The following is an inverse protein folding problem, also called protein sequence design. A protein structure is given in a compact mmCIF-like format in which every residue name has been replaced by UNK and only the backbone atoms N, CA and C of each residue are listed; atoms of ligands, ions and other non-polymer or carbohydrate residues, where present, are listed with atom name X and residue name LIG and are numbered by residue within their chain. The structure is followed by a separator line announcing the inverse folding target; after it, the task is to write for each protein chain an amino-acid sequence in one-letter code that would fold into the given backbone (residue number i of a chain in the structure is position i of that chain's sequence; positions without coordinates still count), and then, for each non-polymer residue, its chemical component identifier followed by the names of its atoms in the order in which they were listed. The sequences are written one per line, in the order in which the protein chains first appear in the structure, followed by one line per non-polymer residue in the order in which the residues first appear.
data_IF_923958454683
#
_entry.id   IF_923958454683
#
_cell.length_a   1.000
_cell.length_b   1.000
_cell.length_c   1.000
_cell.angle_alpha   90.00
_cell.angle_beta   90.00
_cell.angle_gamma   90.00
#
_symmetry.space_group_name_H-M   'P 1'
#
loop_
_entity.id
_entity.type
_entity.pdbx_description
1 polymer ?
#
# COMPACT_ATOMS: atom_id res chain seq x y z
N UNK A 1 -11.32 6.39 -11.46
CA UNK A 1 -10.02 5.77 -11.80
C UNK A 1 -10.06 4.58 -10.69
N UNK A 2 -9.53 3.83 -11.00
CA UNK A 2 -8.85 2.55 -10.14
C UNK A 2 -7.70 3.22 -9.79
N UNK A 3 -7.69 3.34 -8.38
CA UNK A 3 -6.40 3.61 -7.64
C UNK A 3 -5.99 2.07 -6.43
N UNK A 4 -5.02 1.58 -6.34
CA UNK A 4 -4.30 0.43 -5.82
C UNK A 4 -3.62 1.49 -4.25
N UNK A 5 -3.88 0.86 -3.39
CA UNK A 5 -3.25 1.12 -1.71
C UNK A 5 -2.16 -0.33 -1.68
N UNK A 6 -0.75 -0.28 -1.75
CA UNK A 6 0.14 -1.72 -0.98
C UNK A 6 0.73 -1.35 0.27
N UNK A 7 0.19 -2.18 1.00
CA UNK A 7 0.85 -1.89 2.22
C UNK A 7 1.78 -2.47 2.64
N UNK A 8 3.00 -1.96 3.40
CA UNK A 8 4.70 -1.90 3.59
C UNK A 8 4.16 -3.00 4.57
N UNK A 9 5.26 -3.73 4.69
CA UNK A 9 6.01 -4.67 6.03
C UNK A 9 7.70 -4.12 6.40
N UNK A 10 7.61 -4.78 7.93
CA UNK A 10 8.91 -4.54 8.02
C UNK A 10 10.45 -5.13 7.16
N UNK A 11 10.67 -4.15 6.86
CA UNK A 11 12.28 -4.67 6.30
C UNK A 11 13.09 -5.32 7.18
N UNK A 12 13.60 -6.12 6.72
CA UNK A 12 15.49 -6.82 7.46
C UNK A 12 16.23 -5.80 7.94
N UNK A 13 17.19 -6.00 8.89
CA UNK A 13 18.23 -5.01 9.15
C UNK A 13 19.05 -4.71 8.28
N UNK A 14 19.29 -5.65 6.80
CA UNK A 14 20.21 -4.99 5.85
C UNK A 14 19.03 -4.51 4.76
N UNK A 15 18.02 -4.06 5.08
CA UNK A 15 17.05 -3.44 3.93
C UNK A 15 16.68 -4.05 2.92
N UNK A 16 16.59 -5.45 3.21
CA UNK A 16 15.72 -6.94 2.36
C UNK A 16 14.78 -6.50 2.88
N UNK A 17 13.90 -6.94 1.56
CA UNK A 17 12.50 -7.71 1.93
C UNK A 17 12.50 -8.84 3.09
N UNK A 18 11.56 -9.02 4.27
CA UNK A 18 10.94 -9.96 4.77
C UNK A 18 10.10 -10.78 3.85
N UNK A 19 9.93 -12.12 3.95
CA UNK A 19 9.09 -12.63 3.33
C UNK A 19 7.83 -12.23 2.45
N UNK A 20 6.93 -11.67 4.14
CA UNK A 20 5.70 -11.25 4.20
C UNK A 20 5.83 -10.56 3.03
N UNK A 21 6.63 -9.13 2.86
CA UNK A 21 7.38 -8.08 1.68
C UNK A 21 7.13 -9.00 0.40
N UNK A 22 8.30 -9.55 0.56
CA UNK A 22 8.28 -10.37 -1.40
C UNK A 22 6.88 -11.06 -1.41
N UNK A 23 5.93 -11.76 -0.71
CA UNK A 23 4.59 -12.14 -0.51
C UNK A 23 3.74 -10.99 -1.31
N UNK A 24 3.81 -9.85 -0.80
CA UNK A 24 2.77 -8.55 -1.40
C UNK A 24 3.57 -7.67 -2.27
N UNK A 25 4.62 -7.92 -2.28
CA UNK A 25 5.21 -7.76 -4.35
C UNK A 25 4.97 -8.31 -5.19
N UNK A 26 5.17 -9.85 -4.91
CA UNK A 26 4.27 -10.67 -5.63
C UNK A 26 2.24 -10.94 -5.90
N UNK A 27 2.46 -10.29 -5.13
CA UNK A 27 0.48 -9.80 -4.97
C UNK A 27 0.64 -8.63 -5.71
N UNK A 28 1.32 -7.98 -5.49
CA UNK A 28 1.27 -6.45 -6.04
C UNK A 28 1.46 -6.26 -7.69
N UNK A 29 2.30 -7.15 -8.23
CA UNK A 29 2.31 -7.23 -9.60
C UNK A 29 1.30 -8.19 -10.43
N UNK A 30 0.60 -9.35 -9.57
CA UNK A 30 -0.37 -10.12 -9.77
C UNK A 30 -1.44 -8.70 -10.04
N UNK A 31 -2.09 -8.09 -8.93
CA UNK A 31 -2.72 -7.01 -8.84
C UNK A 31 -3.22 -6.31 -10.30
N UNK A 32 -1.68 -5.96 -10.49
CA UNK A 32 -1.22 -4.95 -11.92
C UNK A 32 -1.79 -5.59 -13.25
N UNK A 33 -1.39 -6.62 -13.30
CA UNK A 33 -1.73 -7.21 -14.89
C UNK A 33 -3.23 -7.78 -14.32
N UNK A 34 -3.80 -7.98 -13.20
CA UNK A 34 -5.34 -8.59 -13.66
C UNK A 34 -6.33 -7.64 -13.24
N UNK A 35 -5.98 -6.15 -12.74
CA UNK A 35 -7.30 -5.38 -12.33
C UNK A 35 -6.46 -4.03 -12.89
N UNK A 36 -5.13 -3.75 -13.52
CA UNK A 36 -4.85 -2.82 -14.42
C UNK A 36 -5.13 -1.63 -13.76
N UNK A 37 -4.69 -1.38 -12.15
CA UNK A 37 -5.13 0.27 -11.51
C UNK A 37 -4.69 1.27 -12.37
N UNK A 38 -5.18 2.16 -12.33
CA UNK A 38 -4.47 3.86 -13.14
C UNK A 38 -3.40 4.25 -12.40
N UNK A 39 -3.17 4.16 -11.15
CA UNK A 39 -2.01 4.44 -10.15
C UNK A 39 -1.87 3.15 -8.83
N UNK A 40 -0.73 3.26 -8.73
CA UNK A 40 -0.53 1.89 -7.50
C UNK A 40 0.17 2.93 -6.30
N UNK A 41 -0.29 3.23 -4.85
CA UNK A 41 0.44 3.93 -3.96
C UNK A 41 0.94 2.61 -3.17
N UNK A 42 2.36 2.98 -3.21
CA UNK A 42 3.18 2.33 -2.01
C UNK A 42 3.47 2.88 -0.42
N UNK A 43 2.97 2.52 0.02
CA UNK A 43 2.59 3.40 1.58
C UNK A 43 3.36 2.59 2.21
N UNK A 44 4.41 3.20 3.51
CA UNK A 44 5.26 2.66 4.19
C UNK A 44 6.62 3.32 4.65
N UNK A 45 6.73 4.08 5.74
CA UNK A 45 7.83 4.80 6.16
C UNK A 45 9.14 4.20 6.85
N UNK A 46 9.89 4.36 7.88
CA UNK A 46 10.76 3.78 8.20
C UNK A 46 10.39 2.79 9.21
N UNK A 47 9.96 1.57 9.25
CA UNK A 47 9.59 1.17 10.67
C UNK A 47 10.97 -0.05 11.32
N UNK A 48 11.90 0.13 10.06
CA UNK A 48 13.07 -0.26 10.82
C UNK A 48 14.16 0.55 10.76
N UNK A 49 14.36 1.09 11.55
CA UNK A 49 15.91 2.40 11.75
C UNK A 49 17.11 1.69 11.08
N UNK A 50 17.12 0.46 11.87
CA UNK A 50 18.57 -0.03 11.20
C UNK A 50 18.85 -0.60 9.68
N UNK A 51 17.44 -0.68 8.95
CA UNK A 51 17.11 -0.38 7.73
C UNK A 51 17.69 0.82 7.21
N UNK A 52 16.97 1.89 7.82
CA UNK A 52 17.48 3.21 7.19
C UNK A 52 16.80 3.69 5.97
N UNK A 53 15.85 3.14 5.60
CA UNK A 53 15.31 2.74 4.31
C UNK A 53 13.53 2.72 4.46
N UNK A 54 13.00 3.69 3.99
CA UNK A 54 11.48 3.83 3.89
C UNK A 54 10.89 2.65 3.21
N UNK A 55 9.75 1.97 3.58
CA UNK A 55 9.35 0.66 2.98
C UNK A 55 8.73 1.11 1.93
N UNK A 56 7.74 2.19 1.26
CA UNK A 56 7.27 2.53 0.62
C UNK A 56 8.12 2.77 -0.87
N UNK A 57 9.33 3.50 0.07
CA UNK A 57 10.75 3.12 -0.95
C UNK A 57 11.36 2.70 -1.57
N UNK A 58 11.50 1.41 -1.03
CA UNK A 58 11.66 0.02 -1.52
C UNK A 58 10.86 -0.59 -2.34
N UNK A 59 9.82 -0.77 -1.58
CA UNK A 59 8.45 -1.16 -2.66
C UNK A 59 8.39 -0.26 -4.10
N UNK A 60 8.64 0.50 -4.30
CA UNK A 60 8.52 1.58 -5.30
C UNK A 60 9.75 0.81 -6.40
N UNK A 61 11.14 0.65 -6.12
CA UNK A 61 11.97 0.82 -6.71
C UNK A 61 11.99 -0.93 -7.25
N UNK A 62 11.47 -1.70 -6.39
CA UNK A 62 11.07 -3.09 -6.63
C UNK A 62 10.08 -3.33 -7.78
N UNK A 63 9.02 -2.27 -7.69
CA UNK A 63 8.00 -2.70 -8.54
C UNK A 63 8.29 -1.83 -10.13
N UNK A 64 9.35 -0.85 -10.32
CA UNK A 64 9.84 -0.37 -11.33
C UNK A 64 11.09 -1.38 -12.04
N UNK A 65 11.66 -1.88 -11.26
CA UNK A 65 12.57 -2.95 -11.80
C UNK A 65 11.47 -4.13 -12.45
N UNK A 66 10.51 -4.45 -11.76
CA UNK A 66 9.30 -5.83 -12.44
C UNK A 66 8.50 -5.08 -13.40
N UNK A 67 8.87 -3.94 -13.57
CA UNK A 67 8.49 -3.21 -15.27
C UNK A 67 7.18 -3.03 -14.84
N UNK A 68 6.66 -2.03 -13.58
CA UNK A 68 5.62 -1.41 -13.30
C UNK A 68 6.10 -0.07 -14.34
N UNK A 69 5.40 0.78 -14.58
CA UNK A 69 5.79 2.78 -15.34
C UNK A 69 5.83 3.26 -14.18
N UNK A 70 6.66 4.27 -14.03
CA UNK A 70 7.28 5.25 -13.05
C UNK A 70 6.06 6.08 -12.55
N UNK A 71 5.53 6.56 -13.80
CA UNK A 71 4.26 7.72 -13.77
C UNK A 71 3.20 7.02 -13.74
N UNK A 72 2.85 5.60 -13.00
CA UNK A 72 1.95 4.81 -12.37
C UNK A 72 1.74 4.37 -10.93
N UNK A 73 3.20 5.29 -10.13
CA UNK A 73 3.26 4.85 -9.20
C UNK A 73 3.53 5.78 -8.23
N UNK A 74 3.14 5.74 -6.87
CA UNK A 74 3.11 7.21 -6.33
C UNK A 74 3.90 6.96 -4.82
N UNK A 75 5.19 7.24 -4.34
CA UNK A 75 5.25 6.82 -2.75
C UNK A 75 4.84 7.88 -1.93
N UNK A 76 4.41 6.99 -0.56
CA UNK A 76 4.04 7.23 0.80
C UNK A 76 5.16 6.86 1.92
N UNK A 77 5.91 7.79 2.24
CA UNK A 77 6.92 7.56 2.72
C UNK A 77 6.85 8.12 4.16
N UNK A 78 5.71 8.44 4.53
CA UNK A 78 5.40 9.14 6.17
C UNK A 78 5.30 8.38 7.21
N UNK A 79 4.71 7.05 6.82
CA UNK A 79 3.78 6.21 7.92
C UNK A 79 4.18 5.52 8.56
N UNK A 80 4.25 5.65 9.71
CA UNK A 80 5.08 4.86 10.64
C UNK A 80 4.02 3.55 11.24
N UNK A 81 2.85 3.48 11.05
CA UNK A 81 1.54 3.09 11.65
C UNK A 81 0.63 2.09 10.65
N UNK A 82 -0.16 1.09 10.92
CA UNK A 82 -1.06 1.08 9.69
C UNK A 82 -2.32 1.93 9.67
N UNK A 83 -2.75 2.91 10.92
CA UNK A 83 -3.59 4.39 10.92
C UNK A 83 -2.95 5.36 10.27
N UNK A 84 -1.91 5.18 10.06
CA UNK A 84 -1.00 6.53 9.26
C UNK A 84 -1.01 6.21 7.64
N UNK A 85 -0.80 4.82 7.25
CA UNK A 85 -0.77 4.33 5.87
C UNK A 85 -2.10 4.84 5.51
N UNK A 86 -3.55 4.46 6.23
CA UNK A 86 -4.84 4.96 6.31
C UNK A 86 -4.93 6.63 6.10
N UNK A 87 -4.23 6.92 6.94
CA UNK A 87 -4.59 8.49 7.14
C UNK A 87 -4.10 9.24 5.96
N UNK A 88 -2.91 9.07 5.34
CA UNK A 88 -2.08 9.35 4.35
C UNK A 88 -2.23 9.14 2.46
N UNK A 89 -2.42 7.58 2.31
CA UNK A 89 -2.98 7.06 1.41
C UNK A 89 -4.51 7.26 0.77
N UNK A 90 -5.42 7.62 1.65
CA UNK A 90 -6.67 8.22 1.42
C UNK A 90 -6.94 9.53 0.85
N UNK A 91 -6.48 10.40 0.96
CA UNK A 91 -6.62 11.34 0.87
C UNK A 91 -5.37 11.88 -0.77
N UNK A 92 -4.42 11.10 -0.87
CA UNK A 92 -3.92 10.26 -2.25
C UNK A 92 -4.79 10.48 -3.25
N UNK A 93 -5.86 8.63 -2.76
CA UNK A 93 -6.78 8.49 -3.50
C UNK A 93 -7.74 9.50 -4.16
N UNK A 94 -8.07 10.12 -3.14
CA UNK A 94 -9.56 11.26 -3.12
C UNK A 94 -8.99 12.16 -4.16
N UNK A 95 -7.68 12.31 -4.16
CA UNK A 95 -6.79 13.64 -5.12
C UNK A 95 -6.52 12.96 -6.74
N UNK A 96 -6.34 11.92 -6.69
CA UNK A 96 -7.04 11.09 -8.02
C UNK A 96 -7.79 10.94 -8.63
N UNK A 97 -8.84 11.44 -7.49
CA UNK A 97 -10.41 10.88 -8.19
C UNK A 97 -10.78 9.57 -8.16
N UNK A 98 -10.14 8.93 -7.64
CA UNK A 98 -10.18 7.46 -6.99
C UNK A 98 -11.75 6.84 -6.99
N UNK A 99 -12.41 6.35 -7.94
CA UNK A 99 -14.14 5.51 -7.59
C UNK A 99 -13.57 4.10 -7.15
N UNK A 100 -12.53 3.42 -7.17
CA UNK A 100 -12.26 1.81 -6.75
C UNK A 100 -10.78 2.55 -6.40
N UNK A 101 -10.78 1.84 -4.99
CA UNK A 101 -9.41 1.66 -4.43
C UNK A 101 -9.32 0.76 -3.97
N UNK A 102 -8.47 0.12 -4.05
CA UNK A 102 -8.15 -1.50 -4.16
C UNK A 102 -7.33 -1.49 -2.91
N UNK A 103 -7.31 -2.02 -1.95
CA UNK A 103 -6.45 -2.81 -0.76
C UNK A 103 -5.61 -3.29 -0.75
N UNK A 104 -4.37 -3.83 -1.30
CA UNK A 104 -3.49 -4.84 -1.13
C UNK A 104 -2.78 -4.94 0.25
N UNK A 105 -3.08 -6.10 0.78
CA UNK A 105 -2.30 -6.43 1.62
C UNK A 105 -2.08 -8.19 2.01
N UNK A 106 -0.98 -8.47 2.98
CA UNK A 106 -1.24 -9.81 3.50
C UNK A 106 -2.71 -10.52 4.37
N UNK A 107 -3.44 -11.74 3.94
CA UNK A 107 -4.52 -12.51 4.65
C UNK A 107 -4.37 -11.89 5.55
N UNK A 108 -3.12 -12.58 6.69
CA UNK A 108 -3.44 -12.08 8.15
C UNK A 108 -3.32 -11.01 8.52
N UNK A 109 -3.10 -9.71 7.86
CA UNK A 109 -3.18 -8.39 8.01
C UNK A 109 -4.44 -8.01 7.60
N UNK A 110 -5.38 -8.54 6.95
CA UNK A 110 -6.69 -8.50 7.11
C UNK A 110 -7.47 -8.65 7.81
N UNK A 111 -7.27 -9.50 8.12
CA UNK A 111 -8.15 -10.47 9.86
C UNK A 111 -7.95 -9.99 10.76
N UNK A 112 -6.75 -9.30 10.93
CA UNK A 112 -6.24 -8.57 12.55
C UNK A 112 -7.90 -8.61 12.97
N UNK A 113 -7.88 -8.76 14.25
CA UNK A 113 -8.95 -7.92 15.35
C UNK A 113 -8.31 -6.48 15.68
N UNK A 114 -7.47 -6.16 16.53
CA UNK A 114 -6.90 -4.90 16.45
C UNK A 114 -5.97 -4.44 15.18
N UNK A 115 -5.94 -2.99 14.72
CA UNK A 115 -5.38 -2.45 13.63
C UNK A 115 -5.52 -2.75 12.28
N UNK A 116 -6.96 -3.20 12.33
CA UNK A 116 -7.50 -3.71 11.08
C UNK A 116 -7.26 -3.02 10.11
N UNK A 117 -6.50 -3.01 8.89
CA UNK A 117 -6.28 -1.94 7.75
C UNK A 117 -7.70 -1.85 6.69
N UNK A 118 -8.51 -2.73 6.46
CA UNK A 118 -9.73 -2.57 6.16
C UNK A 118 -10.50 -1.30 6.84
N UNK A 119 -10.40 -2.23 8.19
CA UNK A 119 -11.43 -1.15 8.87
C UNK A 119 -11.01 0.12 9.40
N UNK A 120 -9.46 0.98 9.03
CA UNK A 120 -9.28 1.97 8.61
C UNK A 120 -8.94 2.60 8.14
N UNK A 121 -9.12 2.23 6.74
CA UNK A 121 -8.88 2.71 5.68
C UNK A 121 -10.72 3.28 5.65
N UNK A 122 -11.79 2.35 5.99
CA UNK A 122 -13.20 2.74 5.90
C UNK A 122 -13.27 3.81 7.58
N UNK A 123 -12.49 3.95 7.99
CA UNK A 123 -12.77 5.24 9.27
C UNK A 123 -11.76 6.66 8.23
N UNK A 124 -10.82 6.23 7.43
CA UNK A 124 -10.24 7.20 7.10
C UNK A 124 -11.06 7.86 5.22
N UNK A 125 -11.85 7.11 5.00
CA UNK A 125 -12.40 7.06 3.89
C UNK A 125 -13.76 8.42 4.23
N UNK A 126 -14.23 8.04 5.55
CA UNK A 126 -15.20 8.57 5.78
C UNK A 126 -14.98 9.96 6.78
N UNK A 127 -13.63 10.33 7.25
CA UNK A 127 -13.12 11.10 7.75
C UNK A 127 -12.76 12.25 7.06
N UNK A 128 -12.24 12.03 5.75
CA UNK A 128 -11.73 12.88 4.33
C UNK A 128 -12.85 12.70 3.77
N UNK A 129 -14.06 12.42 3.37
CA UNK A 129 -14.85 12.11 2.69
C UNK A 129 -15.23 11.43 1.05
N UNK A 130 -13.98 10.25 1.27
CA UNK A 130 -13.86 9.57 0.10
C UNK A 130 -15.12 8.91 -0.61
N UNK A 131 -15.48 9.09 -1.94
CA UNK A 131 -16.88 8.52 -2.40
C UNK A 131 -16.46 6.87 -2.73
N UNK A 132 -15.08 6.73 -2.81
CA UNK A 132 -14.86 5.63 -3.93
C UNK A 132 -15.67 4.26 -3.48
N UNK A 133 -15.49 2.91 -3.85
CA UNK A 133 -15.57 1.75 -3.33
C UNK A 133 -14.40 1.30 -2.86
N UNK A 134 -14.21 0.55 -1.15
CA UNK A 134 -12.84 -0.16 -0.95
C UNK A 134 -13.28 -1.18 -1.37
N UNK A 135 -12.15 -2.00 -1.65
CA UNK A 135 -12.05 -3.10 -2.38
C UNK A 135 -11.07 -4.02 -1.45
N UNK A 136 -10.73 -5.44 -1.00
CA UNK A 136 -9.63 -5.76 -0.41
C UNK A 136 -8.97 -7.18 -1.41
N UNK A 137 -7.94 -6.74 -1.63
CA UNK A 137 -6.65 -7.83 -2.05
C UNK A 137 -5.99 -8.46 -0.94
N UNK A 138 -5.78 -9.41 -0.73
CA UNK A 138 -5.19 -10.24 -0.25
C UNK A 138 -4.86 -11.97 -0.97
N UNK A 139 -3.39 -12.10 -0.64
CA UNK A 139 -2.98 -13.67 -0.78
C UNK A 139 -4.29 -14.95 -0.21
#
# INVERSE_FOLDING_TARGET
MVVAVILGNRLNDDGSFSDIMKTRMNLALKLFAEEKPDYIIVSGGIANPKAGVAEGQKMYEYLVENGIPEDKLIKETESMTTKENAKYSVPMAISLQAKRLILCTSQEHMNRFYLNPYKLFLKAKKKFGGTFELIKYSD
#
